data_IF_737826955237
#
_entry.id   IF_737826955237
#
_cell.length_a   1.000
_cell.length_b   1.000
_cell.length_c   1.000
_cell.angle_alpha   90.00
_cell.angle_beta   90.00
_cell.angle_gamma   90.00
#
_symmetry.space_group_name_H-M   'P 1'
#
loop_
_entity.id
_entity.type
_entity.pdbx_description
1 polymer ?
#
# COMPACT_ATOMS: atom_id res chain seq x y z
N UNK A 1 19.29 63.57 -3.40
CA UNK A 1 19.59 63.42 -5.40
C UNK A 1 20.85 62.79 -6.17
N UNK A 2 20.65 62.19 -6.86
CA UNK A 2 21.75 61.46 -8.11
C UNK A 2 22.19 60.26 -6.98
N UNK A 3 22.64 58.85 -7.96
CA UNK A 3 22.11 58.29 -8.61
C UNK A 3 22.67 56.89 -9.48
N UNK A 4 22.75 56.46 -10.30
CA UNK A 4 22.52 55.26 -10.93
C UNK A 4 23.57 54.30 -11.25
N UNK A 5 23.79 53.25 -10.96
CA UNK A 5 24.24 52.40 -12.42
C UNK A 5 24.48 51.31 -11.81
N UNK A 6 24.57 49.30 -11.82
CA UNK A 6 24.52 49.04 -13.31
C UNK A 6 24.90 47.87 -13.32
N UNK A 7 24.79 46.40 -13.43
CA UNK A 7 24.93 45.27 -13.57
C UNK A 7 23.75 44.15 -14.08
N UNK A 8 23.92 43.82 -15.16
CA UNK A 8 23.48 42.68 -15.46
C UNK A 8 24.09 41.23 -15.23
N UNK A 9 22.85 40.53 -14.72
CA UNK A 9 24.07 39.13 -14.52
C UNK A 9 23.15 37.79 -14.60
N UNK A 10 22.61 37.54 -15.65
CA UNK A 10 22.23 35.96 -16.23
C UNK A 10 21.31 35.06 -15.43
N UNK A 11 20.49 35.20 -15.04
CA UNK A 11 19.48 33.94 -14.28
C UNK A 11 19.51 32.69 -15.36
N UNK A 12 20.22 32.10 -15.15
CA UNK A 12 20.40 30.54 -15.92
C UNK A 12 19.04 29.93 -15.68
N UNK A 13 17.85 29.58 -16.68
CA UNK A 13 16.97 28.36 -16.27
C UNK A 13 17.78 27.10 -16.34
N UNK A 14 18.00 26.50 -15.13
CA UNK A 14 18.11 24.89 -15.45
C UNK A 14 17.16 24.27 -15.02
N UNK A 15 16.60 24.13 -16.47
CA UNK A 15 15.69 22.67 -16.00
C UNK A 15 16.59 21.57 -15.55
N UNK A 16 15.87 20.63 -14.85
CA UNK A 16 16.37 19.27 -14.31
C UNK A 16 16.16 18.75 -13.28
N UNK A 17 14.99 18.98 -13.25
CA UNK A 17 14.27 17.46 -12.11
C UNK A 17 13.64 16.55 -13.42
N UNK A 18 14.54 15.42 -13.53
CA UNK A 18 14.51 14.12 -14.02
C UNK A 18 15.32 13.06 -13.14
N UNK A 19 14.42 12.68 -12.12
CA UNK A 19 14.88 11.33 -10.98
C UNK A 19 13.78 10.82 -10.51
N UNK A 20 12.94 10.41 -10.58
CA UNK A 20 11.95 9.67 -10.02
C UNK A 20 12.09 8.19 -10.14
N UNK A 21 11.23 7.48 -9.49
CA UNK A 21 10.97 6.02 -9.71
C UNK A 21 11.65 4.73 -9.82
N UNK A 22 12.03 4.96 -8.33
CA UNK A 22 11.73 3.25 -7.66
C UNK A 22 11.07 3.56 -6.84
N UNK A 23 9.99 2.87 -7.08
CA UNK A 23 8.65 2.94 -6.26
C UNK A 23 8.49 1.43 -5.77
N UNK A 24 8.19 1.38 -4.46
CA UNK A 24 7.28 0.52 -3.73
C UNK A 24 5.62 0.39 -4.42
N UNK A 25 5.05 -1.02 -4.69
CA UNK A 25 4.11 -1.38 -4.98
C UNK A 25 2.65 -0.49 -4.99
N UNK A 26 2.99 0.25 -3.36
CA UNK A 26 1.90 0.59 -2.93
C UNK A 26 2.22 1.84 -3.54
N UNK A 27 3.43 2.57 -4.26
CA UNK A 27 3.28 3.48 -4.86
C UNK A 27 2.98 3.94 -6.09
N UNK A 28 3.28 2.72 -6.68
CA UNK A 28 2.58 2.81 -8.12
C UNK A 28 0.78 2.70 -8.44
N UNK A 29 0.07 2.68 -6.95
CA UNK A 29 -0.90 2.84 -6.90
C UNK A 29 -1.76 4.67 -6.42
N UNK A 30 -0.57 4.85 -6.35
CA UNK A 30 -0.65 6.68 -5.93
C UNK A 30 -0.31 7.68 -6.90
N UNK A 31 0.30 7.00 -7.77
CA UNK A 31 0.86 7.97 -9.04
C UNK A 31 0.17 8.18 -10.58
N UNK A 32 -1.47 8.16 -9.87
CA UNK A 32 -2.36 8.64 -11.07
C UNK A 32 -3.37 10.13 -11.16
N UNK A 33 -3.15 10.64 -10.03
CA UNK A 33 -3.84 11.73 -9.69
C UNK A 33 -2.83 13.40 -10.70
N UNK A 34 -1.45 13.15 -11.15
CA UNK A 34 -0.98 14.19 -11.67
C UNK A 34 -0.69 14.30 -13.32
N UNK A 35 -0.83 13.17 -14.18
CA UNK A 35 -1.06 13.21 -15.40
C UNK A 35 -1.91 13.50 -16.37
N UNK A 36 -2.13 15.26 -16.23
CA UNK A 36 -3.02 15.84 -16.68
C UNK A 36 -2.08 16.44 -17.88
N UNK A 37 -2.61 15.96 -19.48
CA UNK A 37 -2.01 16.70 -20.35
C UNK A 37 -1.27 15.66 -21.62
N UNK A 38 -2.00 15.72 -22.57
CA UNK A 38 -0.71 15.30 -24.07
C UNK A 38 -0.54 13.67 -24.10
N UNK A 39 -0.88 12.72 -25.19
CA UNK A 39 -0.67 13.21 -26.38
C UNK A 39 -1.89 12.59 -27.36
N UNK A 40 -2.01 13.00 -28.53
CA UNK A 40 -2.92 12.90 -29.78
C UNK A 40 -2.21 11.64 -30.76
N UNK A 41 -2.80 11.01 -31.22
CA UNK A 41 -2.64 10.39 -32.56
C UNK A 41 -1.12 9.64 -33.18
N UNK A 42 -1.17 8.90 -33.45
CA UNK A 42 -0.61 7.34 -34.53
C UNK A 42 -0.33 6.24 -34.35
N UNK A 43 -1.02 5.00 -34.59
CA UNK A 43 -0.56 4.02 -33.99
C UNK A 43 1.24 3.94 -35.47
N UNK A 44 2.36 3.14 -34.53
CA UNK A 44 2.77 2.12 -35.91
C UNK A 44 3.06 0.92 -35.27
N UNK A 45 3.63 -0.62 -36.29
CA UNK A 45 3.90 -1.48 -35.56
C UNK A 45 5.04 -1.71 -35.19
N UNK A 46 5.73 -2.72 -34.08
CA UNK A 46 6.56 -3.63 -34.49
C UNK A 46 7.62 -2.99 -35.09
N UNK A 47 8.73 -3.86 -33.91
CA UNK A 47 9.87 -4.93 -34.48
C UNK A 47 11.14 -5.02 -33.11
N UNK A 48 11.66 -5.85 -33.33
CA UNK A 48 12.93 -6.90 -32.24
C UNK A 48 13.88 -6.76 -33.64
N UNK A 49 15.37 -6.10 -33.23
CA UNK A 49 16.21 -7.33 -33.25
C UNK A 49 17.60 -6.28 -33.33
N UNK A 50 18.24 -6.82 -32.36
CA UNK A 50 20.00 -6.62 -32.00
C UNK A 50 20.60 -5.52 -32.70
N UNK A 51 21.77 -5.10 -32.53
CA UNK A 51 22.75 -4.04 -32.90
C UNK A 51 23.83 -4.87 -34.13
N UNK A 52 23.83 -4.21 -35.22
CA UNK A 52 25.03 -4.32 -36.20
C UNK A 52 25.07 -2.77 -37.06
N UNK A 53 26.17 -1.88 -36.89
CA UNK A 53 27.11 -1.40 -37.78
C UNK A 53 26.73 -1.16 -38.77
N UNK A 54 26.24 0.11 -39.31
CA UNK A 54 27.17 1.26 -40.04
C UNK A 54 25.92 1.29 -41.72
N UNK A 55 26.49 2.33 -41.96
CA UNK A 55 26.71 2.76 -43.25
C UNK A 55 24.95 3.41 -44.01
N UNK A 56 24.23 4.84 -43.93
CA UNK A 56 24.30 5.98 -44.90
C UNK A 56 23.82 5.31 -46.13
N UNK A 57 23.06 5.80 -47.05
CA UNK A 57 22.45 7.08 -48.17
C UNK A 57 21.37 7.06 -48.64
N UNK A 58 20.81 8.36 -48.43
CA UNK A 58 19.47 8.86 -49.69
C UNK A 58 17.84 8.45 -49.75
N UNK A 59 17.18 9.30 -49.82
CA UNK A 59 15.78 9.55 -49.88
C UNK A 59 15.69 10.05 -51.62
N UNK A 60 14.49 10.32 -52.34
CA UNK A 60 12.78 9.85 -51.86
C UNK A 60 12.03 9.43 -53.25
N UNK A 61 10.83 9.15 -53.34
CA UNK A 61 9.57 9.65 -53.70
C UNK A 61 8.43 8.89 -53.38
N UNK A 62 7.45 9.77 -52.99
CA UNK A 62 5.97 9.76 -53.38
C UNK A 62 5.23 8.94 -53.85
N UNK A 63 3.69 9.33 -53.28
CA UNK A 63 2.26 8.84 -54.06
C UNK A 63 1.55 7.81 -53.59
N UNK A 64 0.13 8.48 -53.02
CA UNK A 64 -0.90 8.37 -52.77
C UNK A 64 -1.69 6.66 -53.14
N UNK A 65 -2.64 7.30 -51.68
CA UNK A 65 -4.04 6.72 -51.61
C UNK A 65 -5.19 6.11 -52.76
N UNK A 66 -5.83 5.15 -51.61
CA UNK A 66 -7.15 4.82 -51.96
C UNK A 66 -7.63 3.80 -52.75
N UNK A 67 -8.67 2.87 -51.62
CA UNK A 67 -9.77 2.03 -52.65
C UNK A 67 -9.94 0.45 -51.99
N UNK A 68 -11.28 0.64 -51.25
CA UNK A 68 -11.78 -0.23 -50.72
C UNK A 68 -12.68 -1.01 -51.33
N UNK A 69 -13.13 -2.55 -51.08
CA UNK A 69 -14.17 -3.39 -51.02
C UNK A 69 -14.11 -4.70 -50.09
N UNK A 70 -14.77 -4.76 -49.13
CA UNK A 70 -15.54 -6.21 -48.54
C UNK A 70 -14.88 -7.55 -48.48
N UNK A 71 -15.19 -7.93 -47.65
CA UNK A 71 -16.18 -9.38 -47.46
C UNK A 71 -15.92 -9.76 -46.32
N UNK A 72 -17.36 -10.35 -45.43
CA UNK A 72 -17.61 -10.79 -44.59
C UNK A 72 -17.15 -12.20 -44.56
N UNK A 73 -16.49 -13.45 -43.77
CA UNK A 73 -17.02 -14.69 -43.12
C UNK A 73 -15.60 -15.01 -42.23
N UNK A 74 -15.76 -15.63 -40.96
CA UNK A 74 -15.62 -16.00 -39.46
C UNK A 74 -14.53 -16.89 -39.50
N UNK A 75 -14.33 -17.21 -38.40
CA UNK A 75 -13.71 -17.58 -37.43
C UNK A 75 -11.66 -17.91 -37.53
N UNK A 76 -10.98 -18.41 -36.95
CA UNK A 76 -11.17 -18.74 -36.07
C UNK A 76 -9.41 -18.14 -35.06
N UNK A 77 -9.42 -18.59 -33.33
CA UNK A 77 -8.26 -18.49 -33.09
C UNK A 77 -7.30 -18.55 -33.70
N UNK A 78 -5.72 -18.78 -33.15
CA UNK A 78 -4.37 -19.21 -33.45
C UNK A 78 -3.92 -19.51 -32.22
N UNK A 79 -3.93 -20.39 -31.85
CA UNK A 79 -2.32 -20.70 -30.20
C UNK A 79 -1.41 -20.36 -31.36
N UNK A 80 -0.68 -20.16 -30.56
CA UNK A 80 0.73 -19.71 -31.21
C UNK A 80 1.56 -21.08 -30.36
N UNK A 81 1.76 -22.31 -31.26
CA UNK A 81 2.73 -23.51 -30.94
C UNK A 81 4.01 -23.04 -32.26
N UNK A 82 5.22 -23.06 -31.58
CA UNK A 82 6.75 -24.04 -31.78
C UNK A 82 7.02 -24.33 -33.65
N UNK A 83 8.50 -23.69 -33.96
CA UNK A 83 9.22 -24.88 -34.18
C UNK A 83 10.73 -24.29 -34.43
N UNK A 84 11.83 -24.90 -34.58
CA UNK A 84 11.90 -26.42 -34.58
C UNK A 84 13.62 -26.56 -34.28
N UNK A 85 13.64 -28.01 -34.23
CA UNK A 85 14.70 -29.02 -33.63
C UNK A 85 15.91 -28.69 -34.11
N UNK A 86 17.03 -28.98 -34.04
CA UNK A 86 18.28 -29.75 -34.69
C UNK A 86 18.79 -30.51 -33.54
N UNK A 87 19.46 -31.70 -34.71
CA UNK A 87 19.77 -32.71 -34.11
C UNK A 87 21.34 -32.38 -33.91
N UNK A 88 21.72 -33.64 -32.72
CA UNK A 88 23.26 -34.58 -32.22
C UNK A 88 24.48 -34.43 -33.70
N UNK A 89 25.47 -34.17 -32.60
CA UNK A 89 26.44 -34.66 -33.34
C UNK A 89 27.83 -34.82 -32.23
N UNK A 90 28.60 -35.99 -31.82
CA UNK A 90 28.90 -36.77 -30.91
C UNK A 90 30.80 -36.57 -31.21
N UNK A 91 31.15 -36.06 -30.41
CA UNK A 91 33.06 -36.60 -30.45
C UNK A 91 33.61 -36.06 -29.02
N UNK A 92 34.27 -36.77 -28.24
CA UNK A 92 35.18 -38.22 -28.33
C UNK A 92 36.31 -37.44 -27.04
N UNK A 93 36.55 -38.33 -26.62
CA UNK A 93 37.71 -38.15 -25.33
C UNK A 93 38.88 -37.27 -24.71
N UNK A 94 38.64 -37.35 -23.81
CA UNK A 94 40.17 -37.71 -22.89
C UNK A 94 39.96 -36.06 -22.17
N UNK A 95 40.77 -35.98 -20.99
CA UNK A 95 41.09 -35.04 -19.73
C UNK A 95 42.78 -34.31 -20.40
N UNK A 96 43.11 -33.84 -19.37
CA UNK A 96 42.97 -32.32 -19.22
C UNK A 96 44.10 -30.73 -19.77
N UNK A 97 43.76 -29.87 -19.62
CA UNK A 97 44.96 -28.60 -20.32
C UNK A 97 44.35 -27.62 -19.46
N UNK A 98 45.40 -27.60 -18.16
CA UNK A 98 45.89 -26.21 -17.52
C UNK A 98 46.38 -25.28 -18.59
N UNK A 99 46.09 -24.20 -18.48
CA UNK A 99 47.03 -23.06 -18.34
C UNK A 99 47.25 -21.60 -17.57
N UNK A 100 48.59 -21.74 -17.64
CA UNK A 100 48.86 -20.90 -16.46
C UNK A 100 48.83 -19.51 -17.26
N UNK A 101 47.92 -18.27 -16.55
CA UNK A 101 47.72 -17.13 -16.98
C UNK A 101 48.30 -15.86 -16.10
N UNK A 102 49.43 -15.70 -16.40
CA UNK A 102 50.45 -14.44 -16.07
C UNK A 102 49.76 -13.34 -15.62
N UNK A 103 49.71 -12.88 -13.95
CA UNK A 103 49.15 -11.56 -13.48
C UNK A 103 50.18 -10.20 -13.84
N UNK A 104 49.12 -9.95 -15.02
CA UNK A 104 49.66 -8.14 -15.17
C UNK A 104 48.89 -7.52 -14.64
N UNK A 105 49.48 -6.27 -14.11
CA UNK A 105 48.87 -5.53 -13.05
C UNK A 105 48.42 -4.51 -13.92
N UNK A 106 46.75 -4.58 -13.66
CA UNK A 106 46.16 -2.94 -14.58
C UNK A 106 45.05 -3.49 -14.59
N UNK A 107 43.73 -3.84 -14.46
CA UNK A 107 42.29 -2.83 -14.35
C UNK A 107 41.64 -3.33 -13.10
N UNK A 108 41.67 -1.73 -12.45
CA UNK A 108 40.86 -1.85 -11.16
C UNK A 108 38.89 -1.83 -12.19
N UNK A 109 38.10 -3.00 -12.08
CA UNK A 109 36.90 -2.90 -12.28
C UNK A 109 36.46 -2.80 -11.25
N UNK A 110 36.01 -1.75 -10.55
CA UNK A 110 34.98 -1.07 -9.67
C UNK A 110 33.76 -1.92 -10.12
N UNK A 111 33.48 -2.86 -10.09
CA UNK A 111 32.35 -3.50 -9.21
C UNK A 111 31.60 -2.90 -8.37
N UNK A 112 30.69 -1.66 -8.84
CA UNK A 112 29.71 -1.47 -7.94
C UNK A 112 28.42 -2.37 -8.22
N UNK A 113 28.97 -3.24 -7.20
CA UNK A 113 27.52 -4.63 -7.17
C UNK A 113 26.49 -3.27 -7.04
N UNK A 114 25.39 -2.64 -7.71
CA UNK A 114 24.02 -2.25 -7.37
C UNK A 114 23.20 -3.42 -6.48
N UNK A 115 23.90 -3.64 -5.13
CA UNK A 115 23.00 -4.31 -4.52
C UNK A 115 21.68 -3.30 -3.93
N UNK A 116 20.91 -4.12 -5.29
CA UNK A 116 19.43 -3.40 -5.18
C UNK A 116 18.82 -4.25 -4.25
N UNK A 117 18.59 -3.50 -3.15
CA UNK A 117 17.70 -4.15 -1.95
C UNK A 117 16.43 -4.45 -2.40
N UNK A 118 16.38 -5.91 -2.89
CA UNK A 118 15.16 -6.48 -2.64
C UNK A 118 14.38 -6.26 -0.84
N UNK A 119 13.89 -5.47 -0.93
CA UNK A 119 12.87 -5.61 0.11
C UNK A 119 12.37 -6.76 0.52
N UNK A 120 12.51 -7.96 1.52
CA UNK A 120 12.36 -9.23 1.28
C UNK A 120 10.59 -9.50 1.44
N UNK A 121 10.39 -10.36 1.61
CA UNK A 121 8.63 -10.56 1.34
C UNK A 121 7.75 -10.09 2.43
N UNK A 122 7.40 -9.12 2.24
CA UNK A 122 6.73 -8.37 3.15
C UNK A 122 5.56 -8.78 4.53
N UNK A 123 6.20 -9.22 5.33
CA UNK A 123 5.62 -9.99 6.64
C UNK A 123 4.47 -9.10 7.40
N UNK A 124 3.67 -8.56 6.75
CA UNK A 124 2.93 -8.04 7.33
C UNK A 124 1.78 -9.15 8.57
N UNK A 125 1.72 -8.33 9.61
CA UNK A 125 0.30 -9.59 10.70
C UNK A 125 -0.66 -8.41 11.03
N UNK A 126 -1.85 -9.22 10.32
CA UNK A 126 -3.29 -8.58 10.79
C UNK A 126 -3.43 -8.41 11.84
N UNK A 127 -3.80 -7.26 12.83
CA UNK A 127 -4.23 -7.06 14.23
C UNK A 127 -5.45 -8.57 14.37
N UNK A 128 -5.19 -8.80 15.45
CA UNK A 128 -6.32 -9.99 16.52
C UNK A 128 -7.73 -9.12 16.41
N UNK A 129 -8.70 -10.38 16.31
CA UNK A 129 -10.21 -9.24 16.57
C UNK A 129 -10.35 -8.51 18.13
N UNK A 130 -10.02 -8.86 18.58
CA UNK A 130 -9.37 -8.73 20.61
C UNK A 130 -8.91 -7.24 20.33
N UNK A 131 -8.07 -6.86 19.42
CA UNK A 131 -6.99 -5.89 19.29
C UNK A 131 -7.80 -4.48 18.08
N UNK A 132 -8.74 -4.48 17.95
CA UNK A 132 -9.49 -3.57 16.98
C UNK A 132 -11.05 -3.68 17.73
N UNK A 133 -11.02 -2.45 18.02
CA UNK A 133 -12.59 -1.47 18.05
C UNK A 133 -13.33 -1.44 16.73
N UNK A 134 -14.39 -2.02 16.20
CA UNK A 134 -14.87 -2.04 15.18
C UNK A 134 -16.29 -1.16 15.92
N UNK A 135 -16.99 -0.43 14.85
CA UNK A 135 -18.22 0.39 14.96
C UNK A 135 -17.88 1.67 16.37
N UNK A 136 -17.12 2.65 16.06
CA UNK A 136 -16.72 3.99 16.76
C UNK A 136 -17.48 4.65 16.31
N UNK A 137 -18.59 5.42 16.89
CA UNK A 137 -19.37 6.12 16.76
C UNK A 137 -18.67 7.96 16.34
N UNK A 138 -18.63 8.49 15.25
CA UNK A 138 -18.17 9.74 15.09
C UNK A 138 -19.37 10.67 15.10
N UNK A 139 -19.37 11.81 15.57
CA UNK A 139 -20.17 12.94 15.46
C UNK A 139 -19.77 13.61 13.99
N UNK A 140 -20.55 13.56 13.20
CA UNK A 140 -20.91 14.57 11.82
C UNK A 140 -20.12 15.89 12.21
N UNK A 141 -19.36 16.15 11.37
CA UNK A 141 -19.04 18.01 11.25
C UNK A 141 -20.33 18.14 10.40
N UNK A 142 -20.71 19.60 11.07
CA UNK A 142 -21.81 20.16 10.51
C UNK A 142 -21.24 21.05 9.30
N UNK A 143 -20.49 20.57 8.15
CA UNK A 143 -20.04 21.07 6.81
C UNK A 143 -20.90 22.05 6.45
N UNK A 144 -20.61 23.30 6.14
CA UNK A 144 -20.99 24.04 5.47
C UNK A 144 -21.44 24.38 4.17
N UNK A 145 -22.64 24.41 3.07
CA UNK A 145 -23.20 24.33 2.10
C UNK A 145 -21.75 24.85 0.63
N UNK A 146 -20.37 25.35 0.97
CA UNK A 146 -19.07 25.93 0.25
C UNK A 146 -18.16 25.57 0.60
N UNK A 147 -17.93 23.54 1.05
CA UNK A 147 -16.59 22.89 1.05
C UNK A 147 -16.01 22.65 -0.03
N UNK A 148 -15.14 23.38 -0.22
CA UNK A 148 -13.73 23.68 -1.43
C UNK A 148 -13.28 21.83 -1.33
N UNK A 149 -12.66 21.12 -2.69
CA UNK A 149 -12.17 20.06 -2.72
C UNK A 149 -11.14 19.96 -2.20
N UNK A 150 -10.36 20.77 -1.66
CA UNK A 150 -9.41 21.16 -0.58
C UNK A 150 -10.02 20.43 0.68
N UNK A 151 -11.25 20.56 0.90
CA UNK A 151 -12.01 19.98 2.40
C UNK A 151 -12.22 18.66 2.28
N UNK A 152 -11.87 18.04 1.37
CA UNK A 152 -11.77 16.62 1.12
C UNK A 152 -10.41 15.89 1.73
N UNK A 153 -9.04 16.39 1.45
CA UNK A 153 -8.23 15.78 1.40
C UNK A 153 -7.91 15.45 3.32
N UNK A 154 -7.23 13.85 3.01
CA UNK A 154 -7.31 13.27 4.15
C UNK A 154 -6.19 14.04 5.18
N UNK A 155 -6.27 14.23 6.14
CA UNK A 155 -5.95 14.45 7.54
C UNK A 155 -5.26 13.84 8.22
N UNK A 156 -4.15 13.26 8.38
CA UNK A 156 -3.54 12.70 9.64
C UNK A 156 -2.59 12.89 10.86
N UNK A 157 -3.56 13.06 11.98
CA UNK A 157 -2.51 14.00 13.03
C UNK A 157 -1.81 12.25 13.67
N UNK A 158 -0.45 12.68 13.71
CA UNK A 158 0.75 11.65 14.12
C UNK A 158 0.57 12.12 15.88
N UNK A 159 0.72 11.04 16.61
CA UNK A 159 0.85 11.19 18.29
C UNK A 159 2.33 10.15 18.29
N UNK A 160 3.19 10.69 19.05
CA UNK A 160 4.58 10.25 19.39
C UNK A 160 4.23 9.59 20.67
N UNK A 161 4.96 8.44 20.56
CA UNK A 161 4.60 7.65 22.38
C UNK A 161 5.77 8.16 22.73
N UNK A 162 6.67 8.04 24.05
CA UNK A 162 7.40 8.72 24.85
C UNK A 162 8.69 7.98 24.32
N UNK A 163 8.74 6.74 23.70
CA UNK A 163 9.80 5.65 23.38
C UNK A 163 10.29 6.45 22.49
N UNK A 164 9.56 7.28 21.39
CA UNK A 164 10.22 7.88 20.10
C UNK A 164 11.43 9.37 20.90
N UNK A 165 11.01 9.66 22.21
CA UNK A 165 11.53 10.98 22.41
C UNK A 165 12.77 9.74 23.54
N UNK A 166 12.72 8.93 23.71
CA UNK A 166 13.89 7.91 24.63
C UNK A 166 14.86 7.31 23.25
N UNK A 167 14.77 7.75 22.14
CA UNK A 167 15.39 7.25 20.78
C UNK A 167 16.54 8.16 21.17
N UNK A 168 17.47 7.93 20.46
CA UNK A 168 18.92 8.30 20.14
C UNK A 168 19.01 10.10 19.52
N UNK A 169 19.63 10.76 19.79
CA UNK A 169 18.96 12.52 19.23
C UNK A 169 18.68 12.45 17.66
N UNK A 170 19.78 11.47 16.56
CA UNK A 170 19.86 11.60 15.73
C UNK A 170 18.89 10.72 15.14
N UNK A 171 18.40 9.82 15.56
CA UNK A 171 17.06 8.83 15.69
C UNK A 171 15.93 9.28 15.88
N UNK A 172 15.64 9.58 16.54
CA UNK A 172 14.82 11.00 17.09
C UNK A 172 14.37 11.68 16.36
N UNK A 173 15.21 12.67 15.74
CA UNK A 173 15.47 14.06 14.76
C UNK A 173 14.98 13.21 13.84
N UNK A 174 15.35 12.13 12.78
CA UNK A 174 14.98 11.71 11.66
C UNK A 174 13.68 11.19 11.60
N UNK A 175 13.02 10.39 12.81
CA UNK A 175 11.81 10.28 12.86
C UNK A 175 10.67 11.32 13.36
N UNK A 176 10.85 12.69 13.40
CA UNK A 176 10.20 12.93 14.34
C UNK A 176 9.82 14.31 13.02
N UNK A 177 11.05 14.88 12.41
CA UNK A 177 11.45 16.11 11.38
C UNK A 177 11.51 15.39 9.90
N UNK A 178 11.65 14.58 9.73
CA UNK A 178 12.21 13.70 8.21
C UNK A 178 10.66 12.17 7.85
N UNK A 179 11.34 11.71 8.48
CA UNK A 179 10.40 10.28 8.11
C UNK A 179 9.59 10.28 8.23
N UNK A 180 8.58 10.41 9.22
CA UNK A 180 7.18 10.39 9.29
C UNK A 180 6.19 11.58 8.58
N UNK A 181 6.83 12.94 8.94
CA UNK A 181 6.54 14.36 8.32
C UNK A 181 6.38 14.25 6.78
N UNK A 182 7.33 13.31 6.06
CA UNK A 182 7.31 13.30 4.63
C UNK A 182 6.89 12.27 4.25
N UNK A 183 6.15 10.97 4.75
CA UNK A 183 5.60 9.82 4.61
C UNK A 183 4.33 10.85 4.41
N UNK A 184 3.75 10.99 5.56
CA UNK A 184 2.36 11.61 5.75
C UNK A 184 1.86 12.62 4.55
N UNK A 185 2.77 14.18 4.75
CA UNK A 185 2.76 14.49 3.44
C UNK A 185 2.34 13.81 2.23
N UNK A 186 3.55 13.03 1.43
CA UNK A 186 3.00 11.88 0.77
C UNK A 186 1.51 11.85 0.76
N UNK A 187 0.92 10.60 1.77
CA UNK A 187 -0.32 9.91 1.74
C UNK A 187 -1.30 11.17 1.93
N UNK A 188 -1.47 12.09 2.41
CA UNK A 188 -2.50 13.13 2.70
C UNK A 188 -2.80 13.90 0.98
N UNK A 189 -1.21 13.66 0.45
CA UNK A 189 -1.59 14.39 -0.94
C UNK A 189 -2.23 13.31 -2.01
N UNK A 190 -1.82 12.07 -1.52
CA UNK A 190 -2.43 10.54 -2.80
C UNK A 190 -3.83 10.62 -2.00
N UNK A 191 -4.04 10.42 -1.27
CA UNK A 191 -5.87 10.52 -0.13
C UNK A 191 -6.77 11.72 0.03
N UNK A 192 -7.78 11.43 -0.60
CA UNK A 192 -9.40 11.87 0.10
C UNK A 192 -10.45 11.25 0.40
N UNK A 193 -11.00 11.56 1.55
CA UNK A 193 -12.38 11.07 2.21
C UNK A 193 -13.46 11.75 1.65
N UNK A 194 -14.56 10.90 1.91
CA UNK A 194 -16.10 11.13 1.38
C UNK A 194 -16.68 12.16 2.69
N UNK A 195 -15.75 12.38 3.78
CA UNK A 195 -16.87 12.66 4.67
C UNK A 195 -15.91 12.99 5.66
N UNK A 196 -16.06 14.39 6.03
CA UNK A 196 -15.38 14.85 7.91
C UNK A 196 -16.07 13.91 8.53
N UNK A 197 -15.18 14.35 9.91
CA UNK A 197 -15.88 13.95 11.21
C UNK A 197 -15.70 15.03 12.08
N UNK A 198 -16.34 15.51 12.94
CA UNK A 198 -15.73 16.25 14.19
C UNK A 198 -14.36 15.37 14.82
N UNK A 199 -14.05 16.13 15.53
CA UNK A 199 -13.00 15.20 16.60
C UNK A 199 -13.06 13.92 16.69
N UNK A 200 -11.53 13.65 16.57
CA UNK A 200 -11.81 11.79 16.71
C UNK A 200 -11.55 11.51 18.00
N UNK A 201 -12.83 10.92 18.54
CA UNK A 201 -13.15 10.22 20.03
C UNK A 201 -12.80 8.58 20.16
N UNK A 202 -11.60 8.48 20.42
CA UNK A 202 -11.55 6.62 20.17
C UNK A 202 -12.54 5.84 21.29
N UNK A 203 -12.85 5.00 21.33
CA UNK A 203 -14.25 4.23 21.90
C UNK A 203 -12.96 3.22 22.50
N UNK A 204 -13.33 3.22 23.83
CA UNK A 204 -12.74 2.44 25.19
C UNK A 204 -12.76 0.85 25.26
N UNK A 205 -11.86 -0.12 24.62
CA UNK A 205 -11.71 -1.43 24.98
C UNK A 205 -12.59 -2.19 26.50
N UNK A 206 -12.96 -3.21 26.11
CA UNK A 206 -13.51 -3.81 27.22
C UNK A 206 -12.93 -4.52 28.23
N UNK A 207 -13.18 -4.83 29.15
CA UNK A 207 -12.13 -6.00 29.95
C UNK A 207 -12.01 -7.50 29.53
N UNK A 208 -12.94 -7.62 29.04
CA UNK A 208 -13.80 -9.40 28.55
C UNK A 208 -13.45 -8.90 26.95
N UNK A 209 -13.40 -8.04 26.24
CA UNK A 209 -13.85 -8.00 24.81
C UNK A 209 -15.06 -8.24 24.60
N UNK A 210 -16.17 -8.52 24.97
CA UNK A 210 -17.14 -8.72 25.15
C UNK A 210 -18.05 -7.37 24.94
N UNK A 211 -18.85 -6.90 23.85
CA UNK A 211 -19.32 -5.95 23.26
C UNK A 211 -20.91 -5.95 23.18
N UNK A 212 -21.83 -5.20 23.52
CA UNK A 212 -23.22 -4.84 23.54
C UNK A 212 -23.65 -3.96 22.32
N UNK A 213 -24.65 -4.03 22.32
CA UNK A 213 -25.44 -2.76 21.46
C UNK A 213 -27.04 -2.60 22.24
N UNK A 214 -27.35 -1.26 21.98
CA UNK A 214 -28.48 -0.99 22.69
C UNK A 214 -29.62 -0.50 21.69
N UNK A 215 -30.55 -0.81 21.71
CA UNK A 215 -31.39 -0.16 20.49
C UNK A 215 -31.45 1.19 20.38
N UNK A 216 -31.66 1.87 19.53
CA UNK A 216 -31.40 3.56 19.18
C UNK A 216 -30.50 3.89 19.51
N UNK A 217 -29.18 3.27 20.16
CA UNK A 217 -27.93 4.13 20.21
C UNK A 217 -26.85 3.36 19.62
N UNK A 218 -26.31 4.92 18.90
CA UNK A 218 -25.18 4.46 18.11
C UNK A 218 -23.98 3.55 18.34
N UNK A 219 -23.85 3.79 19.98
CA UNK A 219 -22.80 3.43 21.05
C UNK A 219 -22.68 2.23 21.16
N UNK A 220 -21.57 1.50 21.36
CA UNK A 220 -20.97 -0.04 21.63
C UNK A 220 -20.80 0.68 23.47
N UNK A 221 -21.75 -0.36 24.12
CA UNK A 221 -21.19 -0.87 25.28
C UNK A 221 -20.10 -1.65 25.64
N UNK A 222 -19.31 -1.70 26.90
CA UNK A 222 -19.01 -3.24 27.28
C UNK A 222 -19.58 -3.92 28.01
N UNK A 223 -19.74 -5.31 28.17
CA UNK A 223 -20.22 -6.05 29.12
C UNK A 223 -19.42 -5.81 30.29
N UNK A 224 -20.19 -5.30 31.40
CA UNK A 224 -19.61 -5.17 32.91
C UNK A 224 -18.66 -3.93 33.05
N UNK A 225 -17.66 -3.78 32.03
CA UNK A 225 -16.62 -3.18 32.37
C UNK A 225 -15.68 -2.23 31.11
N UNK A 226 -15.44 -1.46 31.23
CA UNK A 226 -14.11 -0.99 30.28
C UNK A 226 -12.36 -1.63 30.45
N UNK A 227 -12.26 -1.72 29.86
CA UNK A 227 -10.57 -2.01 30.57
C UNK A 227 -10.18 -0.85 30.59
N UNK A 228 -8.90 -0.70 31.96
CA UNK A 228 -7.86 0.82 32.80
C UNK A 228 -7.59 1.03 31.56
N UNK A 229 -6.90 0.09 30.49
CA UNK A 229 -5.90 1.02 29.29
C UNK A 229 -6.81 0.52 28.11
N UNK A 230 -7.09 1.31 27.70
CA UNK A 230 -7.15 1.06 25.88
C UNK A 230 -5.57 1.20 24.85
N UNK A 231 -5.48 0.35 24.31
CA UNK A 231 -4.49 0.39 23.45
C UNK A 231 -4.40 0.61 21.74
N UNK A 232 -3.73 1.25 20.99
CA UNK A 232 -3.61 0.95 19.94
C UNK A 232 -2.29 0.20 19.39
N UNK A 233 -2.37 -1.06 19.14
CA UNK A 233 -1.00 -1.92 18.74
C UNK A 233 -0.12 -1.55 20.55
N UNK A 234 1.27 -1.63 20.36
CA UNK A 234 2.08 -1.70 21.52
C UNK A 234 1.95 0.27 22.34
N UNK A 235 0.72 0.94 21.87
CA UNK A 235 0.84 2.58 22.13
C UNK A 235 -0.39 2.51 23.26
N UNK A 236 -0.43 3.01 24.40
CA UNK A 236 -1.18 3.37 25.21
C UNK A 236 -2.33 4.39 24.55
N UNK A 237 -3.78 4.40 24.23
CA UNK A 237 -4.44 5.48 23.81
C UNK A 237 -4.27 6.95 25.34
N UNK A 238 -4.12 8.32 24.88
CA UNK A 238 -4.18 8.90 25.88
C UNK A 238 -5.54 9.06 26.32
N UNK A 239 -6.24 9.49 27.40
CA UNK A 239 -7.13 9.53 28.20
C UNK A 239 -7.87 10.57 27.61
N UNK A 240 -7.24 11.42 27.00
CA UNK A 240 -8.29 12.55 26.43
C UNK A 240 -8.42 12.43 24.87
N UNK A 241 -7.83 11.52 24.40
CA UNK A 241 -8.37 11.31 22.96
C UNK A 241 -9.68 9.83 23.35
N UNK A 242 -9.85 9.51 24.55
CA UNK A 242 -11.54 8.31 24.42
C UNK A 242 -12.43 9.23 24.94
N UNK A 243 -13.47 8.45 24.46
CA UNK A 243 -14.96 7.95 25.22
C UNK A 243 -15.00 7.91 26.71
N UNK A 244 -16.27 8.66 27.40
CA UNK A 244 -16.46 7.92 28.60
C UNK A 244 -17.09 6.58 28.11
N UNK A 245 -16.11 5.65 29.38
CA UNK A 245 -16.39 4.10 28.98
C UNK A 245 -18.42 4.34 29.58
N UNK A 246 -18.59 3.37 28.39
CA UNK A 246 -20.05 2.80 28.26
C UNK A 246 -20.01 1.17 28.92
N UNK A 247 -20.67 1.17 29.91
CA UNK A 247 -21.01 -0.18 30.06
C UNK A 247 -22.48 -0.69 30.17
N UNK A 248 -22.76 -1.47 29.99
CA UNK A 248 -24.21 -2.23 30.37
C UNK A 248 -23.87 -3.51 31.14
N UNK A 249 -24.91 -3.78 32.18
CA UNK A 249 -24.78 -5.13 32.99
C UNK A 249 -25.01 -6.08 31.97
N UNK A 250 -24.66 -7.33 33.22
CA UNK A 250 -24.00 -8.52 32.48
C UNK A 250 -25.61 -9.06 31.20
N UNK A 251 -26.59 -8.66 32.10
CA UNK A 251 -27.89 -8.86 30.90
C UNK A 251 -28.26 -7.89 30.42
N UNK A 252 -27.63 -7.31 29.93
CA UNK A 252 -28.28 -5.66 28.98
C UNK A 252 -29.34 -5.03 29.56
N UNK A 253 -30.09 -5.20 30.74
CA UNK A 253 -31.07 -4.28 31.98
C UNK A 253 -30.50 -3.41 32.10
N UNK A 254 -29.39 -2.52 32.61
CA UNK A 254 -28.98 -1.19 32.54
C UNK A 254 -27.98 -0.87 31.91
N UNK A 255 -27.89 0.07 31.07
CA UNK A 255 -26.53 0.29 30.29
C UNK A 255 -26.18 1.92 30.48
N UNK A 256 -25.16 2.31 31.08
CA UNK A 256 -24.98 3.79 31.26
C UNK A 256 -23.26 4.10 30.68
N UNK A 257 -22.93 5.31 30.61
CA UNK A 257 -21.62 6.13 31.34
C UNK A 257 -21.26 5.81 32.67
N UNK A 258 -19.95 5.27 32.57
CA UNK A 258 -19.21 5.26 33.75
C UNK A 258 -17.80 6.31 33.70
N UNK A 259 -17.58 6.59 34.58
CA UNK A 259 -16.30 7.15 34.78
C UNK A 259 -15.93 8.61 34.45
N UNK A 260 -14.51 9.15 33.58
CA UNK A 260 -14.35 10.80 33.65
C UNK A 260 -15.35 10.79 32.59
N UNK A 261 -16.04 11.76 32.24
CA UNK A 261 -16.54 12.44 30.87
C UNK A 261 -15.68 12.44 29.44
N UNK A 262 -16.23 12.17 28.58
CA UNK A 262 -15.33 12.32 27.39
C UNK A 262 -14.14 13.28 27.56
N UNK A 263 -13.16 12.73 27.04
CA UNK A 263 -12.01 13.87 26.34
C UNK A 263 -12.76 14.81 24.93
N UNK A 264 -11.52 15.40 25.08
CA UNK A 264 -11.68 16.90 24.05
C UNK A 264 -11.47 15.82 22.33
N UNK A 265 -11.18 14.73 22.29
CA UNK A 265 -10.49 13.84 21.35
C UNK A 265 -9.49 14.42 20.61
N UNK A 266 -9.33 14.22 19.36
CA UNK A 266 -8.19 14.93 18.17
C UNK A 266 -9.11 15.75 17.32
N UNK A 267 -8.64 16.89 17.33
CA UNK A 267 -9.34 17.85 16.71
C UNK A 267 -8.86 17.97 15.08
N UNK A 268 -9.74 18.34 14.34
CA UNK A 268 -8.90 18.66 12.92
C UNK A 268 -8.55 16.89 12.12
N UNK A 269 -8.60 16.06 12.32
CA UNK A 269 -8.08 14.95 11.80
C UNK A 269 -9.37 13.85 11.09
N UNK A 270 -8.92 12.84 10.08
CA UNK A 270 -10.33 12.13 9.61
C UNK A 270 -8.61 10.33 9.81
N UNK A 271 -7.62 11.24 10.53
CA UNK A 271 -7.13 9.22 10.95
C UNK A 271 -6.28 9.88 12.10
N UNK A 272 -5.52 9.20 13.23
CA UNK A 272 -5.23 9.19 14.18
C UNK A 272 -4.18 8.48 14.03
N UNK A 273 -2.64 8.37 13.49
CA UNK A 273 -1.46 7.82 14.11
C UNK A 273 -0.92 7.58 15.12
N UNK A 274 -1.07 6.74 15.90
CA UNK A 274 0.23 6.47 16.93
C UNK A 274 1.70 5.92 16.55
N UNK A 275 2.38 6.48 16.29
CA UNK A 275 4.08 6.29 16.70
C UNK A 275 5.14 5.84 17.44
N UNK A 276 5.46 4.89 17.64
CA UNK A 276 6.67 4.22 18.72
C UNK A 276 7.78 3.94 17.89
N UNK A 277 8.91 4.01 19.26
CA UNK A 277 9.86 3.28 19.11
C UNK A 277 10.17 2.13 20.11
N UNK A 278 9.46 0.76 19.73
CA UNK A 278 9.36 0.36 21.22
C UNK A 278 9.88 -1.37 20.78
N UNK A 279 10.57 -1.83 21.34
CA UNK A 279 11.69 -3.09 21.00
C UNK A 279 10.03 -3.95 21.58
N UNK A 280 9.61 -4.76 20.60
CA UNK A 280 8.44 -5.43 20.48
C UNK A 280 8.81 -7.26 20.06
N UNK A 281 8.19 -8.32 20.24
CA UNK A 281 8.23 -9.71 19.71
C UNK A 281 8.56 -9.38 18.76
N UNK A 282 7.96 -8.83 17.95
CA UNK A 282 7.89 -8.74 16.36
C UNK A 282 9.39 -7.86 15.71
N UNK A 283 9.97 -7.49 16.35
CA UNK A 283 11.43 -6.84 16.66
C UNK A 283 12.14 -7.84 16.46
N UNK A 284 12.17 -8.86 16.73
CA UNK A 284 12.99 -10.07 16.96
C UNK A 284 12.81 -10.94 15.67
N UNK A 285 12.23 -10.13 15.41
CA UNK A 285 11.88 -11.63 13.95
C UNK A 285 12.99 -10.64 12.65
N UNK A 286 13.55 -11.55 11.97
CA UNK A 286 14.26 -11.39 10.82
C UNK A 286 13.49 -10.03 9.58
N UNK A 287 14.58 -9.31 9.73
CA UNK A 287 14.18 -8.25 8.34
C UNK A 287 12.79 -7.32 8.90
N UNK A 288 12.46 -7.20 10.19
CA UNK A 288 10.94 -6.38 10.82
C UNK A 288 11.95 -5.47 10.93
N UNK A 289 11.76 -4.01 10.15
CA UNK A 289 12.40 -2.54 10.36
C UNK A 289 11.22 -1.77 10.96
N UNK A 290 9.99 -2.04 10.54
CA UNK A 290 8.92 -1.40 11.18
C UNK A 290 7.30 -2.25 10.96
N UNK A 291 6.70 -1.70 11.49
CA UNK A 291 5.19 -2.18 11.08
C UNK A 291 3.92 -1.62 11.60
N UNK A 292 3.02 -1.66 11.19
CA UNK A 292 1.83 -0.90 11.13
C UNK A 292 0.11 -1.52 11.02
N UNK A 293 -0.26 -0.94 11.79
CA UNK A 293 -1.78 -1.15 11.77
C UNK A 293 -2.62 -0.65 12.00
N UNK A 294 -3.99 -0.70 11.78
CA UNK A 294 -5.46 0.05 12.44
C UNK A 294 -5.62 -0.50 13.44
N UNK A 295 -6.47 0.07 14.55
CA UNK A 295 -7.03 -0.26 15.97
C UNK A 295 -8.30 0.14 16.31
N UNK A 296 -9.06 0.90 14.87
CA UNK A 296 -10.38 1.48 15.59
C UNK A 296 -10.82 1.88 13.94
N UNK A 297 -12.06 1.47 13.95
CA UNK A 297 -12.77 1.61 12.58
C UNK A 297 -14.20 2.52 12.87
N UNK A 298 -14.52 3.29 12.48
CA UNK A 298 -15.96 3.89 12.50
C UNK A 298 -16.86 3.12 11.83
N UNK A 299 -18.61 3.37 12.61
CA UNK A 299 -19.22 2.91 12.51
C UNK A 299 -20.18 3.12 11.07
N UNK A 300 -20.26 3.79 9.80
CA UNK A 300 -20.31 4.10 8.88
C UNK A 300 -20.08 3.30 7.67
N UNK A 301 -18.59 3.63 7.17
CA UNK A 301 -18.29 3.32 6.18
C UNK A 301 -16.75 2.18 6.94
N UNK A 302 -16.58 1.90 8.36
CA UNK A 302 -15.92 0.83 8.30
C UNK A 302 -14.64 1.83 8.00
N UNK A 303 -14.32 3.11 8.39
CA UNK A 303 -13.07 4.05 7.94
C UNK A 303 -11.92 3.56 8.88
N UNK A 304 -10.47 2.89 8.71
CA UNK A 304 -9.89 3.24 9.95
C UNK A 304 -9.44 4.60 10.08
N UNK A 305 -9.56 5.19 11.45
CA UNK A 305 -9.82 6.27 12.13
C UNK A 305 -8.54 6.15 13.21
N UNK A 306 -8.29 5.25 13.71
CA UNK A 306 -6.78 5.19 14.38
C UNK A 306 -6.06 3.69 14.31
N UNK A 307 -4.87 4.37 14.12
CA UNK A 307 -3.92 2.88 13.66
C UNK A 307 -2.82 3.43 14.29
N UNK A 308 -1.90 2.35 14.49
CA UNK A 308 -0.37 2.70 15.18
C UNK A 308 0.81 2.60 13.77
N UNK A 309 1.68 2.57 13.96
CA UNK A 309 3.36 2.46 13.56
C UNK A 309 4.30 2.25 14.53
N UNK A 310 5.16 1.63 15.02
CA UNK A 310 6.16 1.00 15.44
C UNK A 310 7.49 0.65 14.85
N UNK A 311 8.82 1.82 14.73
CA UNK A 311 9.74 1.04 14.39
C UNK A 311 10.91 0.68 15.17
N UNK A 312 11.19 -0.42 15.01
CA UNK A 312 12.32 -1.46 15.70
C UNK A 312 13.74 -0.79 15.89
N UNK A 313 13.86 -0.14 17.16
CA UNK A 313 14.92 0.97 17.66
C UNK A 313 16.11 0.34 16.99
N UNK A 314 16.66 -0.54 16.91
CA UNK A 314 17.84 -1.42 16.45
C UNK A 314 17.95 -1.09 15.11
N UNK A 315 17.10 -1.29 14.32
CA UNK A 315 16.93 -1.22 12.97
C UNK A 315 16.35 -0.08 12.31
N UNK A 316 16.23 1.13 12.97
CA UNK A 316 16.27 2.46 12.58
C UNK A 316 17.59 3.03 12.16
N UNK A 317 17.70 3.37 11.02
CA UNK A 317 19.11 3.97 10.56
C UNK A 317 18.87 4.86 10.01
N UNK A 318 20.42 6.07 10.66
CA UNK A 318 20.64 7.25 10.83
C UNK A 318 21.05 7.78 9.33
N UNK A 319 21.74 6.30 8.66
CA UNK A 319 22.73 7.03 7.10
C UNK A 319 21.62 7.47 6.38
N UNK A 320 22.11 8.51 5.50
CA UNK A 320 21.33 9.30 4.40
C UNK A 320 21.39 8.19 3.18
N UNK A 321 22.25 7.26 2.50
CA UNK A 321 21.96 6.39 1.63
C UNK A 321 20.85 5.49 2.22
N UNK A 322 20.36 5.07 3.16
CA UNK A 322 19.03 4.32 3.76
C UNK A 322 18.05 5.18 3.69
N UNK A 323 18.19 6.07 4.07
CA UNK A 323 16.91 7.47 3.74
C UNK A 323 15.52 7.00 3.12
N UNK A 324 15.80 6.79 2.04
CA UNK A 324 14.67 6.49 0.87
C UNK A 324 14.27 5.02 1.07
N UNK A 325 14.85 4.29 1.34
CA UNK A 325 14.74 3.07 1.88
C UNK A 325 13.54 2.59 2.80
N UNK A 326 14.02 3.41 3.96
CA UNK A 326 13.19 4.06 5.18
C UNK A 326 11.86 4.37 5.00
N UNK A 327 11.92 5.67 4.37
CA UNK A 327 10.85 6.19 3.96
C UNK A 327 9.74 5.68 2.90
N UNK A 328 10.12 4.89 1.82
CA UNK A 328 9.60 3.80 1.53
C UNK A 328 8.93 3.04 2.63
N UNK A 329 9.62 2.34 3.52
CA UNK A 329 9.14 1.46 4.34
C UNK A 329 8.29 1.90 5.19
N UNK A 330 8.35 3.10 5.62
CA UNK A 330 7.41 3.79 6.32
C UNK A 330 6.15 4.57 6.11
N UNK A 331 6.11 4.77 4.78
CA UNK A 331 4.99 4.82 3.51
C UNK A 331 4.11 3.30 3.96
N UNK A 332 4.55 2.45 3.26
CA UNK A 332 4.00 0.98 3.10
C UNK A 332 3.33 0.53 4.51
N UNK A 333 3.93 0.47 5.35
CA UNK A 333 3.68 0.71 6.65
C UNK A 333 2.20 1.46 6.87
N UNK A 334 2.56 2.68 6.72
CA UNK A 334 1.04 3.30 6.93
C UNK A 334 -0.24 3.02 5.95
N UNK A 335 0.33 2.59 4.93
CA UNK A 335 -0.67 2.31 4.10
C UNK A 335 -1.60 0.94 4.66
N UNK A 336 -0.93 0.11 5.30
CA UNK A 336 -1.47 -1.34 6.00
C UNK A 336 -2.66 -0.17 7.26
N UNK A 337 -1.95 0.26 7.81
CA UNK A 337 -3.16 1.41 8.80
C UNK A 337 -4.20 2.19 8.25
N UNK A 338 -3.94 2.62 7.12
CA UNK A 338 -4.53 3.34 6.28
C UNK A 338 -5.97 2.55 5.92
N UNK A 339 -5.72 1.60 5.36
CA UNK A 339 -6.99 0.86 4.71
C UNK A 339 -6.72 -0.30 3.77
N UNK A 340 -4.89 -0.63 3.17
CA UNK A 340 -4.94 -1.71 2.32
C UNK A 340 -4.56 -3.00 3.61
N UNK A 341 -5.03 -3.78 3.82
CA UNK A 341 -4.48 -4.82 4.44
C UNK A 341 -5.62 -5.98 4.49
N UNK A 342 -5.12 -7.19 4.61
CA UNK A 342 -6.08 -8.35 4.28
C UNK A 342 -7.30 -8.08 5.72
N UNK A 343 -6.66 -7.98 6.65
CA UNK A 343 -8.21 -7.64 7.69
C UNK A 343 -9.32 -6.94 7.77
N UNK A 344 -9.15 -6.31 6.29
CA UNK A 344 -9.48 -4.77 6.16
C UNK A 344 -10.61 -5.41 4.31
N UNK A 345 -10.32 -5.56 3.77
CA UNK A 345 -10.64 -6.18 2.50
C UNK A 345 -12.15 -6.80 2.70
N UNK A 346 -12.48 -7.37 3.44
CA UNK A 346 -14.40 -7.57 3.95
C UNK A 346 -14.48 -6.75 4.36
N UNK A 347 -14.35 -5.51 4.61
CA UNK A 347 -14.98 -4.22 4.97
C UNK A 347 -14.94 -2.97 4.23
N UNK A 348 -13.97 -3.25 2.78
CA UNK A 348 -14.64 -2.29 1.74
C UNK A 348 -15.98 -1.80 1.35
N UNK A 349 -16.30 -0.89 0.92
CA UNK A 349 -17.51 -0.41 0.31
C UNK A 349 -17.15 -0.09 -1.41
N UNK A 350 -18.18 0.54 -1.93
CA UNK A 350 -18.06 0.94 -3.08
C UNK A 350 -18.46 2.11 -3.10
N UNK A 351 -18.82 2.90 -4.14
CA UNK A 351 -18.27 4.48 -4.46
C UNK A 351 -19.93 5.25 -3.97
N UNK A 352 -20.76 4.30 -3.71
CA UNK A 352 -21.71 5.02 -3.15
C UNK A 352 -21.96 4.54 -1.77
N UNK A 353 -20.81 3.90 -1.21
CA UNK A 353 -20.81 3.63 0.55
C UNK A 353 -21.16 2.63 0.60
N UNK A 354 -21.82 1.56 -0.05
CA UNK A 354 -22.54 0.47 0.21
C UNK A 354 -21.58 -0.71 0.32
N UNK A 355 -21.58 -2.16 1.18
CA UNK A 355 -20.65 -2.20 1.41
C UNK A 355 -20.59 -3.09 0.33
N UNK A 356 -19.34 -4.05 -0.38
CA UNK A 356 -19.12 -4.97 -1.21
C UNK A 356 -19.39 -6.67 -0.68
N UNK A 357 -18.87 -6.57 0.60
CA UNK A 357 -18.96 -8.14 1.31
C UNK A 357 -20.33 -8.21 2.49
N UNK A 358 -21.29 -8.78 1.87
CA UNK A 358 -22.83 -8.98 3.03
C UNK A 358 -21.87 -8.96 4.63
N UNK A 359 -23.31 -8.41 5.20
CA UNK A 359 -23.37 -7.97 6.88
C UNK A 359 -24.38 -9.24 7.47
N UNK A 360 -23.92 -9.45 8.63
CA UNK A 360 -24.68 -9.83 9.41
C UNK A 360 -25.43 -9.18 10.47
N UNK A 361 -26.66 -9.07 11.30
CA UNK A 361 -27.34 -8.60 12.06
C UNK A 361 -26.34 -7.85 12.72
N UNK A 362 -25.25 -8.18 13.10
CA UNK A 362 -24.09 -7.45 14.11
C UNK A 362 -23.69 -6.56 13.13
N UNK A 363 -23.54 -5.81 11.74
CA UNK A 363 -23.26 -5.25 11.06
C UNK A 363 -21.57 -5.56 10.38
N UNK A 364 -21.23 -6.45 11.00
CA UNK A 364 -19.72 -7.01 10.46
C UNK A 364 -19.80 -8.09 9.60
N UNK A 365 -18.59 -8.46 8.85
CA UNK A 365 -18.77 -9.52 7.77
C UNK A 365 -18.83 -10.60 8.41
N UNK A 366 -18.71 -11.91 7.56
CA UNK A 366 -18.64 -13.13 8.33
C UNK A 366 -17.35 -13.43 8.76
N UNK A 367 -16.80 -13.94 10.02
CA UNK A 367 -15.50 -14.45 10.41
C UNK A 367 -14.84 -15.63 10.12
N UNK A 368 -13.93 -15.95 9.60
CA UNK A 368 -13.18 -17.16 8.91
C UNK A 368 -12.30 -17.34 9.70
N UNK A 369 -12.40 -18.46 10.89
CA UNK A 369 -11.73 -18.86 12.32
C UNK A 369 -10.63 -19.22 11.24
N UNK A 370 -10.09 -20.42 10.01
CA UNK A 370 -9.68 -21.13 9.80
C UNK A 370 -8.36 -20.33 9.33
N UNK A 371 -8.73 -18.85 8.62
CA UNK A 371 -7.75 -17.74 8.11
C UNK A 371 -7.79 -16.69 9.53
N UNK A 372 -8.16 -16.67 10.72
CA UNK A 372 -8.38 -15.65 11.79
C UNK A 372 -8.54 -14.41 10.97
N UNK A 373 -9.63 -14.33 9.79
CA UNK A 373 -9.84 -12.82 9.05
C UNK A 373 -11.39 -13.06 9.11
N UNK A 374 -11.66 -12.09 8.50
CA UNK A 374 -12.89 -11.64 8.35
C UNK A 374 -12.93 -11.77 6.63
N UNK A 375 -14.14 -12.76 6.33
CA UNK A 375 -14.36 -13.13 4.88
C UNK A 375 -14.69 -12.08 3.40
N UNK A 376 -14.03 -11.72 2.94
CA UNK A 376 -14.49 -11.27 1.70
C UNK A 376 -15.36 -11.62 1.06
N UNK A 377 -16.24 -10.99 0.17
CA UNK A 377 -16.58 -11.29 -1.16
C UNK A 377 -15.93 -11.83 -2.02
N UNK A 378 -16.73 -12.16 -3.30
CA UNK A 378 -16.06 -12.59 -4.86
C UNK A 378 -16.09 -10.79 -4.94
N UNK A 379 -16.54 -9.97 -4.91
CA UNK A 379 -16.80 -8.21 -5.43
C UNK A 379 -15.41 -8.08 -5.27
N UNK A 380 -14.55 -8.38 -3.77
CA UNK A 380 -13.32 -7.86 -3.32
C UNK A 380 -12.51 -8.63 -4.05
N UNK A 381 -12.19 -9.98 -3.67
CA UNK A 381 -10.68 -10.44 -4.28
C UNK A 381 -11.78 -12.32 -4.83
N UNK A 382 -11.46 -12.48 -5.67
CA UNK A 382 -11.58 -13.31 -6.38
C UNK A 382 -10.20 -14.72 -6.35
N UNK A 383 -10.96 -16.14 -6.22
CA UNK A 383 -9.35 -16.82 -6.35
C UNK A 383 -9.73 -17.27 -8.11
N UNK A 384 -8.69 -16.92 -8.59
CA UNK A 384 -8.36 -17.51 -9.73
C UNK A 384 -7.03 -18.63 -10.62
N UNK A 385 -7.55 -19.65 -11.23
CA UNK A 385 -6.65 -20.37 -11.62
C UNK A 385 -5.51 -19.94 -12.59
N UNK A 386 -4.03 -19.83 -12.08
CA UNK A 386 -3.24 -19.23 -13.36
C UNK A 386 -2.57 -20.82 -13.69
N UNK A 387 -1.72 -20.43 -14.78
CA UNK A 387 -1.58 -21.81 -15.11
C UNK A 387 0.90 -21.16 -15.21
N UNK A 388 1.55 -22.15 -14.73
CA UNK A 388 2.68 -21.35 -14.03
C UNK A 388 3.72 -22.43 -15.05
N UNK A 389 4.43 -21.83 -15.67
CA UNK A 389 5.93 -22.81 -15.98
C UNK A 389 7.10 -23.00 -15.50
N UNK A 390 7.16 -24.25 -14.45
CA UNK A 390 8.01 -24.27 -13.37
C UNK A 390 9.72 -24.74 -13.55
N UNK A 391 9.50 -24.60 -15.45
CA UNK A 391 10.59 -25.14 -15.88
C UNK A 391 10.62 -26.08 -17.10
N UNK A 392 10.46 -25.49 -18.56
CA UNK A 392 11.12 -26.28 -19.60
C UNK A 392 9.61 -27.54 -20.05
N UNK A 393 8.26 -26.48 -20.46
CA UNK A 393 6.68 -26.91 -20.61
C UNK A 393 6.22 -27.42 -20.12
N UNK A 394 6.50 -27.70 -18.38
CA UNK A 394 5.74 -28.10 -17.06
C UNK A 394 4.66 -27.23 -16.82
N UNK A 395 3.38 -27.31 -17.24
CA UNK A 395 2.32 -26.37 -17.01
C UNK A 395 1.89 -26.60 -15.59
N UNK A 396 1.75 -25.99 -14.12
CA UNK A 396 1.01 -26.39 -13.22
C UNK A 396 0.17 -25.15 -12.95
N UNK A 397 -1.03 -25.81 -13.25
CA UNK A 397 -1.93 -25.14 -11.81
C UNK A 397 -1.76 -25.00 -10.39
N UNK A 398 -2.02 -23.14 -10.69
CA UNK A 398 -1.98 -22.53 -9.54
C UNK A 398 -3.33 -21.92 -8.94
N UNK A 399 -3.16 -21.39 -7.74
CA UNK A 399 -4.87 -20.35 -7.65
C UNK A 399 -3.82 -19.39 -6.30
N UNK A 400 -4.47 -18.17 -7.24
CA UNK A 400 -4.17 -16.52 -7.12
C UNK A 400 -5.32 -16.05 -6.21
N UNK A 401 -5.10 -15.20 -5.57
CA UNK A 401 -5.96 -14.02 -5.03
C UNK A 401 -5.61 -12.57 -6.14
N UNK A 402 -7.29 -12.40 -6.76
CA UNK A 402 -6.71 -11.20 -7.57
C UNK A 402 -7.82 -10.08 -7.26
N UNK A 403 -7.49 -9.04 -6.39
CA UNK A 403 -8.44 -7.69 -6.33
C UNK A 403 -9.49 -7.07 -7.41
N UNK A 404 -10.69 -7.56 -7.72
CA UNK A 404 -11.20 -7.15 -8.25
C UNK A 404 -12.02 -5.79 -7.92
N UNK A 405 -11.90 -5.23 -7.39
CA UNK A 405 -13.03 -3.80 -7.14
C UNK A 405 -12.41 -2.44 -8.43
N UNK A 406 -13.81 -2.47 -8.90
CA UNK A 406 -14.14 -1.88 -9.95
C UNK A 406 -12.58 -0.73 -10.91
N UNK A 407 -12.02 0.23 -9.50
CA UNK A 407 -11.64 1.07 -9.49
C UNK A 407 -9.67 0.23 -9.80
N UNK A 408 -9.37 -0.53 -9.25
CA UNK A 408 -8.23 -1.53 -8.95
C UNK A 408 -8.13 -2.14 -10.33
N UNK A 409 -9.13 -2.99 -10.61
CA UNK A 409 -9.40 -3.24 -12.22
C UNK A 409 -9.22 -2.50 -13.43
N UNK A 410 -9.96 -1.05 -13.43
CA UNK A 410 -9.55 0.09 -14.10
C UNK A 410 -7.75 0.04 -14.24
N UNK A 411 -7.49 0.80 -13.24
CA UNK A 411 -5.82 1.26 -13.17
C UNK A 411 -4.93 -0.09 -13.38
N UNK A 412 -5.16 -1.29 -12.64
CA UNK A 412 -4.42 -2.54 -13.42
C UNK A 412 -4.68 -2.52 -15.04
N UNK A 413 -5.35 -2.31 -15.35
CA UNK A 413 -5.35 -2.24 -17.13
C UNK A 413 -4.88 -0.83 -17.50
N UNK A 414 -5.08 -0.19 -17.31
CA UNK A 414 -4.20 1.03 -17.42
C UNK A 414 -2.90 0.95 -17.24
N UNK A 415 -2.35 0.73 -16.25
CA UNK A 415 -0.92 0.75 -16.24
C UNK A 415 -0.35 -0.66 -16.85
N UNK A 416 -0.90 -1.79 -17.33
CA UNK A 416 -0.30 -2.88 -17.72
C UNK A 416 -0.77 -2.21 -19.28
N UNK A 417 -1.74 -1.77 -19.65
CA UNK A 417 -2.08 -1.48 -21.19
C UNK A 417 -2.49 -3.16 -21.53
N UNK A 418 -3.19 -3.56 -20.86
CA UNK A 418 -4.24 -4.99 -20.92
C UNK A 418 -5.47 -5.05 -20.37
N UNK A 419 -6.29 -4.62 -21.50
CA UNK A 419 -8.23 -4.73 -21.23
C UNK A 419 -8.78 -5.83 -21.02
N UNK A 420 -7.68 -7.41 -21.06
CA UNK A 420 -8.78 -7.86 -20.79
C UNK A 420 -8.13 -8.61 -18.97
N UNK A 421 -7.49 -7.90 -18.29
CA UNK A 421 -7.29 -7.89 -17.57
C UNK A 421 -7.75 -7.77 -16.23
N UNK A 422 -8.37 -8.82 -15.19
CA UNK A 422 -9.13 -9.39 -14.21
C UNK A 422 -9.38 -8.71 -12.99
N UNK A 423 -8.05 -7.95 -12.51
CA UNK A 423 -8.25 -7.28 -11.85
C UNK A 423 -6.26 -6.92 -11.27
N UNK A 424 -5.70 -6.99 -10.10
CA UNK A 424 -5.00 -6.93 -9.55
C UNK A 424 -4.44 -8.24 -8.73
N UNK A 425 -3.50 -8.60 -8.97
CA UNK A 425 -3.14 -9.90 -8.43
C UNK A 425 -2.44 -9.43 -6.90
N UNK A 426 -2.63 -10.04 -6.22
CA UNK A 426 -2.37 -10.24 -4.85
C UNK A 426 -1.08 -11.15 -4.81
N UNK A 427 -0.18 -11.05 -3.70
CA UNK A 427 0.91 -12.05 -3.29
C UNK A 427 0.68 -12.94 -2.67
N UNK A 428 1.24 -14.09 -2.54
CA UNK A 428 1.07 -15.52 -1.77
C UNK A 428 2.43 -15.79 -1.57
N UNK A 429 3.69 -15.27 -1.96
CA UNK A 429 5.00 -15.62 -1.18
C UNK A 429 4.61 -15.45 0.45
N UNK A 430 4.83 -15.91 1.50
CA UNK A 430 5.30 -15.22 2.50
C UNK A 430 4.75 -16.61 3.96
N UNK A 431 4.93 -17.59 3.60
CA UNK A 431 4.30 -18.86 4.42
C UNK A 431 3.19 -18.98 4.32
N UNK A 432 2.22 -20.04 5.03
CA UNK A 432 0.83 -20.65 5.54
C UNK A 432 -0.55 -19.82 5.54
N UNK A 433 0.28 -18.44 6.31
CA UNK A 433 -0.89 -17.51 6.59
C UNK A 433 -1.11 -16.46 5.38
N UNK A 434 -2.57 -16.49 5.39
CA UNK A 434 -2.62 -15.09 4.21
C UNK A 434 -2.84 -13.64 4.72
N UNK A 435 -2.00 -13.82 5.80
CA UNK A 435 -2.22 -12.96 6.66
C UNK A 435 -1.11 -11.62 6.17
N UNK A 436 -0.17 -12.21 5.18
CA UNK A 436 0.92 -11.51 4.38
C UNK A 436 0.20 -10.36 2.68
N UNK A 437 -0.99 -10.55 2.41
CA UNK A 437 -1.25 -9.80 1.35
C UNK A 437 -1.32 -8.58 0.60
N UNK A 438 -0.39 -8.44 0.08
CA UNK A 438 0.33 -7.09 -0.38
C UNK A 438 0.17 -7.34 -1.74
N UNK A 439 0.31 -6.46 -2.68
CA UNK A 439 0.57 -6.54 -4.03
C UNK A 439 1.72 -7.48 -4.50
N UNK A 440 1.30 -8.32 -5.51
CA UNK A 440 2.39 -9.47 -5.99
C UNK A 440 3.42 -8.19 -6.64
N UNK A 441 4.99 -8.56 -5.91
CA UNK A 441 5.83 -7.41 -6.23
C UNK A 441 6.39 -7.90 -7.74
N UNK A 442 6.79 -8.97 -7.98
CA UNK A 442 7.25 -9.41 -9.43
C UNK A 442 5.96 -8.99 -10.51
N UNK A 443 4.74 -8.61 -10.79
CA UNK A 443 4.19 -7.76 -11.50
C UNK A 443 4.02 -6.99 -11.84
N UNK A 444 4.54 -6.08 -11.07
CA UNK A 444 4.13 -4.58 -10.95
C UNK A 444 6.30 -3.63 -11.08
N UNK A 445 6.48 -4.29 -11.08
CA UNK A 445 8.31 -4.14 -11.39
C UNK A 445 8.55 -3.94 -12.82
N UNK A 446 7.77 -4.46 -13.46
CA UNK A 446 7.85 -4.47 -15.04
C UNK A 446 6.96 -2.80 -15.32
N UNK A 447 7.70 -2.04 -16.08
CA UNK A 447 7.45 -1.13 -17.26
C UNK A 447 8.74 -1.48 -17.91
N UNK A 448 8.70 -1.81 -19.32
CA UNK A 448 9.57 -1.38 -20.05
C UNK A 448 10.05 0.16 -20.13
#
# INVERSE_FOLDING_TARGET
>A
GGATSGGRGLRATSKTDKNYFEDDLCSALLSADSIQDRCSRQGCHRVLIHPKSDERFENPVDWTESGGASVDIGLPSPDCRAAPRMESRLRGDGKPLTPRVVLGPGVLLSVLAAVAICHGSCNHRVPSPAEVVHHVYLKPERLTKRSSPDDLQLKIKIIYDSSVDQLPADKRRLVKDKLFPQAIDFLQRAFSVRRRVGPILLSRQCATNQYMRKRDDPHRYCQESCADVTRCGPVIVPHHHLQQCKVCSEFGKSCGPTGPPDGPGVEGSDFVLYVSGITTERCGQENIVAYAAYCQLEAELDRPIAGYANLCPTMISSQPQEFEGMLSTVKHEIIHALGFSAGLFAFYHDDEGKPLTPRFASGLPAFNESLGLYQWSEAVIRRVSRLWDIRGGVMVRHHVHVMVTPRVVEEARNHFNCPILEGMELENQGGPALNSITGRKDFWRTRP
#
